data_IF_474616140811
#
_entry.id   IF_474616140811
#
_cell.length_a   1.000
_cell.length_b   1.000
_cell.length_c   1.000
_cell.angle_alpha   90.00
_cell.angle_beta   90.00
_cell.angle_gamma   90.00
#
_symmetry.space_group_name_H-M   'P 1'
#
loop_
_entity.id
_entity.type
_entity.pdbx_description
1 polymer ?
#
# COMPACT_ATOMS: atom_id res chain seq x y z
N UNK A 1 15.15 7.48 7.08
CA UNK A 1 13.53 6.86 7.57
C UNK A 1 13.37 6.21 5.83
N UNK A 2 12.11 5.07 5.78
CA UNK A 2 11.89 4.28 4.68
C UNK A 2 10.37 4.36 5.08
N UNK A 3 10.26 4.69 3.90
CA UNK A 3 8.52 5.14 3.51
C UNK A 3 8.10 4.05 2.34
N UNK A 4 7.19 3.18 2.62
CA UNK A 4 6.14 2.39 1.83
C UNK A 4 4.47 2.55 2.12
N UNK A 5 4.28 2.38 0.99
CA UNK A 5 2.54 2.41 0.51
C UNK A 5 2.44 0.87 0.11
N UNK A 6 1.26 0.57 0.82
CA UNK A 6 0.86 -0.78 0.68
C UNK A 6 -0.76 -1.04 0.47
N UNK A 7 -0.96 -1.26 -0.73
CA UNK A 7 -2.69 -1.33 -1.10
C UNK A 7 -3.10 -2.74 -0.43
N UNK A 8 -4.62 -1.89 -0.21
CA UNK A 8 -5.18 -3.60 0.51
C UNK A 8 -5.04 -4.58 -0.66
N UNK A 9 -5.19 -4.55 -2.17
CA UNK A 9 -5.54 -5.55 -2.77
C UNK A 9 -4.06 -5.62 -3.31
N UNK A 10 -3.13 -5.48 -2.52
CA UNK A 10 -1.56 -5.48 -3.35
C UNK A 10 -0.87 -7.07 -3.56
N UNK A 11 -1.93 -7.92 -2.99
CA UNK A 11 -1.48 -9.20 -2.37
C UNK A 11 -0.02 -9.31 -0.96
N UNK A 12 0.37 -8.16 -0.60
CA UNK A 12 1.39 -8.27 0.39
C UNK A 12 0.66 -7.80 2.11
N UNK A 13 1.21 -8.64 2.79
CA UNK A 13 0.89 -9.24 4.28
C UNK A 13 1.87 -8.16 4.50
N UNK A 14 1.11 -6.87 5.54
CA UNK A 14 2.51 -5.85 6.10
C UNK A 14 2.81 -6.67 7.48
N UNK A 15 2.32 -7.77 7.99
CA UNK A 15 3.16 -8.10 9.04
C UNK A 15 4.02 -9.14 8.58
N UNK A 16 3.86 -9.88 7.47
CA UNK A 16 4.56 -10.93 6.90
C UNK A 16 5.86 -9.93 6.76
N UNK A 17 5.70 -8.83 5.91
CA UNK A 17 6.98 -7.50 5.24
C UNK A 17 7.61 -6.86 6.90
N UNK A 18 7.05 -6.61 7.86
CA UNK A 18 7.25 -5.95 8.82
C UNK A 18 8.65 -7.47 9.71
N UNK A 19 8.17 -8.71 9.68
CA UNK A 19 9.11 -9.46 10.29
C UNK A 19 10.19 -9.53 9.21
N UNK A 20 10.10 -10.05 7.78
CA UNK A 20 11.22 -10.03 6.95
C UNK A 20 11.89 -8.98 6.98
N UNK A 21 11.84 -7.77 7.31
CA UNK A 21 12.20 -6.26 7.74
C UNK A 21 13.14 -6.40 8.57
N UNK A 22 12.34 -6.91 10.03
CA UNK A 22 13.70 -6.95 10.99
C UNK A 22 14.73 -7.71 10.80
N UNK A 23 14.31 -8.85 10.18
CA UNK A 23 15.48 -10.55 10.26
C UNK A 23 16.40 -9.73 9.08
N UNK A 24 16.02 -9.24 7.91
CA UNK A 24 17.03 -8.10 6.80
C UNK A 24 17.94 -7.38 7.55
N UNK A 25 17.60 -6.66 8.55
CA UNK A 25 18.05 -5.37 9.02
C UNK A 25 19.41 -5.59 10.18
N UNK A 26 19.10 -7.20 10.50
CA UNK A 26 19.60 -7.42 11.62
C UNK A 26 20.95 -6.92 12.35
N UNK A 27 22.09 -6.72 10.96
CA UNK A 27 23.65 -6.81 11.08
C UNK A 27 23.28 -5.27 9.92
N UNK A 28 22.75 -4.91 9.72
CA UNK A 28 22.84 -2.98 8.66
C UNK A 28 22.68 -1.93 10.03
N UNK A 29 23.52 -0.96 9.21
CA UNK A 29 22.90 0.55 10.08
C UNK A 29 21.58 1.11 10.07
N UNK A 30 20.33 0.30 9.44
CA UNK A 30 19.12 0.74 10.21
C UNK A 30 18.50 0.38 10.65
N UNK A 31 17.93 1.27 11.81
CA UNK A 31 16.64 1.20 12.65
C UNK A 31 15.53 0.22 12.36
N UNK A 32 14.85 -0.31 12.96
CA UNK A 32 13.22 -0.91 13.14
C UNK A 32 12.46 0.32 12.98
N UNK A 33 12.78 1.26 14.07
CA UNK A 33 11.45 2.35 13.59
C UNK A 33 12.00 3.38 12.87
N UNK A 34 12.92 2.89 11.21
CA UNK A 34 13.11 3.65 10.30
C UNK A 34 12.08 3.37 9.15
N UNK A 35 11.17 2.02 9.78
CA UNK A 35 10.80 2.04 8.49
C UNK A 35 8.93 2.55 9.30
N UNK A 36 8.29 3.04 8.03
CA UNK A 36 6.88 3.52 8.08
C UNK A 36 6.27 2.86 7.15
N UNK A 37 5.11 2.37 7.07
CA UNK A 37 4.25 1.68 6.08
C UNK A 37 3.04 2.89 6.16
N UNK A 38 2.31 2.81 5.02
CA UNK A 38 1.46 3.83 4.98
C UNK A 38 0.37 2.56 4.11
N UNK A 39 -0.93 1.96 4.63
CA UNK A 39 -1.72 1.32 4.36
C UNK A 39 -2.82 1.62 3.67
N UNK A 40 -3.27 1.65 1.76
CA UNK A 40 -3.78 2.43 1.00
C UNK A 40 -5.17 1.43 0.70
N UNK A 41 -6.11 1.96 0.93
CA UNK A 41 -7.29 1.10 0.91
C UNK A 41 -7.91 1.06 -0.77
N UNK A 42 -8.68 0.04 -1.23
CA UNK A 42 -8.90 -0.16 -2.36
C UNK A 42 -9.88 0.62 -2.46
N UNK A 43 -10.22 2.03 -4.17
CA UNK A 43 -11.13 2.47 -4.08
C UNK A 43 -10.81 2.40 -5.49
N UNK A 44 -12.09 1.47 -6.24
CA UNK A 44 -12.87 1.80 -7.59
C UNK A 44 -13.43 3.11 -8.23
N UNK A 45 -13.49 3.46 -9.77
CA UNK A 45 -14.09 4.00 -10.42
C UNK A 45 -14.79 2.95 -11.07
N UNK A 46 -16.09 3.55 -11.22
CA UNK A 46 -17.43 2.78 -11.83
C UNK A 46 -17.19 3.22 -13.30
N UNK A 47 -17.03 2.09 -14.22
CA UNK A 47 -16.72 2.57 -15.56
C UNK A 47 -17.92 3.03 -16.66
N UNK A 48 -19.37 2.56 -15.97
CA UNK A 48 -20.55 3.02 -16.23
C UNK A 48 -21.32 4.24 -15.85
N UNK A 49 -21.36 4.43 -14.23
CA UNK A 49 -21.93 5.85 -13.64
C UNK A 49 -20.85 6.70 -13.27
N UNK A 50 -19.12 6.48 -13.38
CA UNK A 50 -18.36 7.45 -12.99
C UNK A 50 -17.84 8.01 -11.73
N UNK A 51 -18.57 7.16 -10.76
CA UNK A 51 -18.73 7.06 -9.32
C UNK A 51 -17.42 6.19 -8.90
N UNK A 52 -16.51 6.79 -7.68
CA UNK A 52 -15.84 6.05 -7.23
C UNK A 52 -16.33 5.58 -5.77
N UNK A 53 -15.68 4.61 -5.24
CA UNK A 53 -16.23 3.38 -4.45
C UNK A 53 -15.51 2.64 -3.75
N UNK A 54 -15.45 2.39 -2.27
CA UNK A 54 -14.51 1.62 -1.85
C UNK A 54 -14.86 0.46 -2.08
N UNK A 55 -13.62 -0.56 -2.57
CA UNK A 55 -13.76 -1.89 -3.23
C UNK A 55 -12.79 -3.16 -2.96
N UNK A 56 -13.33 -3.58 -1.46
CA UNK A 56 -12.48 -3.86 -0.34
C UNK A 56 -12.51 -5.18 -0.84
N UNK A 57 -12.84 -5.76 -1.70
CA UNK A 57 -12.26 -6.89 -2.57
C UNK A 57 -11.82 -7.10 -3.68
N UNK A 58 -11.74 -5.97 -4.26
CA UNK A 58 -11.96 -5.90 -5.97
C UNK A 58 -12.53 -6.94 -6.82
N UNK A 59 -13.83 -7.01 -5.95
CA UNK A 59 -15.06 -8.14 -6.88
C UNK A 59 -15.99 -7.46 -6.34
N UNK A 60 -16.42 -6.15 -5.85
CA UNK A 60 -17.77 -5.61 -5.54
C UNK A 60 -18.20 -4.85 -6.88
N UNK A 61 -19.50 -5.28 -6.80
CA UNK A 61 -20.49 -4.25 -7.51
C UNK A 61 -20.28 -2.41 -7.45
N UNK A 62 -20.55 -1.72 -8.19
CA UNK A 62 -20.59 -0.65 -7.94
C UNK A 62 -21.63 -0.26 -7.31
N UNK A 63 -22.56 0.27 -5.55
CA UNK A 63 -23.28 0.51 -5.03
C UNK A 63 -24.24 1.65 -6.09
N UNK A 64 -23.73 2.26 -6.61
CA UNK A 64 -24.74 3.35 -7.60
C UNK A 64 -25.10 3.10 -8.74
N UNK A 65 -24.77 1.98 -9.46
CA UNK A 65 -25.76 0.99 -10.43
C UNK A 65 -25.51 -0.03 -10.60
N UNK A 66 -24.81 -0.93 -9.69
CA UNK A 66 -24.95 -2.40 -9.43
C UNK A 66 -23.64 -3.06 -10.84
N UNK A 67 -23.77 -2.18 -11.49
CA UNK A 67 -22.24 -2.52 -12.34
C UNK A 67 -20.99 -3.29 -11.88
N UNK A 68 -20.93 -4.13 -12.46
CA UNK A 68 -19.22 -5.06 -11.99
C UNK A 68 -17.97 -3.90 -12.39
N UNK A 69 -18.16 -3.04 -13.96
CA UNK A 69 -17.36 -2.67 -15.04
C UNK A 69 -16.91 -1.62 -14.04
N UNK A 70 -15.78 -1.56 -13.50
CA UNK A 70 -14.53 -1.10 -12.72
C UNK A 70 -13.58 -0.71 -13.12
N UNK A 71 -12.41 0.53 -13.17
CA UNK A 71 -10.82 0.26 -12.78
C UNK A 71 -10.60 0.74 -11.76
N UNK A 72 -10.09 -0.06 -11.00
CA UNK A 72 -8.83 0.37 -9.53
C UNK A 72 -8.61 1.58 -9.73
N UNK A 73 -8.54 2.49 -8.52
CA UNK A 73 -8.04 3.92 -8.53
C UNK A 73 -6.93 3.64 -7.87
N UNK A 74 -7.12 3.08 -6.72
CA UNK A 74 -6.05 3.00 -5.38
C UNK A 74 -6.27 1.62 -4.64
N UNK A 75 -5.00 0.93 -3.59
CA UNK A 75 -5.14 -0.04 -3.23
C UNK A 75 -4.27 -0.93 -4.07
N UNK A 76 -3.82 -1.16 -4.84
CA UNK A 76 -3.08 -1.93 -5.60
C UNK A 76 -1.45 -1.38 -5.74
N UNK A 77 -1.00 -0.69 -4.62
CA UNK A 77 0.61 -0.04 -4.34
C UNK A 77 1.01 -0.87 -3.98
N UNK A 78 2.46 -1.58 -4.34
CA UNK A 78 3.37 -2.58 -4.27
C UNK A 78 4.64 -1.91 -4.39
N UNK A 79 4.96 -0.60 -4.00
CA UNK A 79 6.76 -0.35 -4.32
C UNK A 79 6.91 0.81 -2.85
N UNK A 80 8.37 0.86 -2.48
CA UNK A 80 8.90 2.01 -1.59
C UNK A 80 9.02 2.98 -2.04
N UNK A 81 8.38 4.07 -0.93
CA UNK A 81 8.14 5.17 -1.56
C UNK A 81 9.34 6.27 -1.43
N UNK A 82 10.02 5.76 -0.76
CA UNK A 82 11.41 6.86 -0.13
C UNK A 82 12.34 6.54 0.80
N UNK A 83 13.65 6.49 0.49
CA UNK A 83 14.49 6.02 1.02
C UNK A 83 15.39 7.60 1.75
N UNK A 84 15.52 7.99 2.85
CA UNK A 84 16.29 9.24 3.30
C UNK A 84 17.21 9.02 4.62
N UNK A 85 18.56 8.95 4.03
CA UNK A 85 19.75 8.78 5.00
C UNK A 85 19.94 10.49 5.77
N UNK A 86 19.93 10.46 6.90
CA UNK A 86 20.54 11.83 7.61
C UNK A 86 22.24 11.60 7.46
N UNK A 87 22.87 12.49 6.54
CA UNK A 87 24.68 12.49 6.78
C UNK A 87 24.98 13.40 8.16
N UNK A 88 25.14 12.55 9.11
CA UNK A 88 26.10 13.38 10.76
C UNK A 88 27.00 13.79 10.06
N UNK A 89 26.96 15.45 9.58
CA UNK A 89 28.19 16.48 9.91
C UNK A 89 28.89 16.04 11.21
N UNK A 90 30.35 15.95 11.23
CA UNK A 90 31.25 15.21 11.92
C UNK A 90 31.80 16.54 12.71
#
# INVERSE_FOLDING_TARGET
NINLKIGSLSGVSVEAFKFAFSVGIKESIISEDALKIEEISAVSKCSDCDKEFSDTMGLDACPYCGSYSKKLVSGNEMFAVSFEMEEKDV
#
